data_IF_261692302412
#
_entry.id   IF_261692302412
#
_cell.length_a   1.000
_cell.length_b   1.000
_cell.length_c   1.000
_cell.angle_alpha   90.00
_cell.angle_beta   90.00
_cell.angle_gamma   90.00
#
_symmetry.space_group_name_H-M   'P 1'
#
loop_
_entity.id
_entity.type
_entity.pdbx_description
1 polymer ?
#
# COMPACT_ATOMS: atom_id res chain seq x y z
N UNK A 1 -15.66 63.74 -28.70
CA UNK A 1 -16.46 62.92 -28.03
C UNK A 1 -15.62 61.85 -28.96
N UNK A 2 -15.26 61.46 -30.00
CA UNK A 2 -14.69 60.89 -30.68
C UNK A 2 -13.04 60.35 -30.36
N UNK A 3 -12.61 60.96 -29.31
CA UNK A 3 -11.22 60.54 -28.76
C UNK A 3 -11.57 60.14 -27.64
N UNK A 4 -12.49 59.60 -26.95
CA UNK A 4 -13.21 59.04 -25.74
C UNK A 4 -13.20 57.50 -25.92
N UNK A 5 -13.79 57.30 -26.83
CA UNK A 5 -14.17 55.90 -27.62
C UNK A 5 -12.98 54.94 -27.92
N UNK A 6 -11.97 55.40 -28.67
CA UNK A 6 -10.53 55.03 -28.88
C UNK A 6 -10.04 54.74 -27.73
N UNK A 7 -10.11 55.15 -26.77
CA UNK A 7 -9.26 54.76 -25.36
C UNK A 7 -10.17 53.78 -24.79
N UNK A 8 -11.14 53.62 -25.25
CA UNK A 8 -12.13 52.46 -24.01
C UNK A 8 -11.49 51.46 -25.16
N UNK A 9 -11.76 51.46 -26.73
CA UNK A 9 -11.58 49.91 -27.53
C UNK A 9 -10.10 49.39 -27.09
N UNK A 10 -8.90 50.71 -26.64
CA UNK A 10 -7.98 49.90 -26.70
C UNK A 10 -7.75 49.37 -24.85
N UNK A 11 -8.60 49.82 -24.89
CA UNK A 11 -8.40 48.87 -23.10
C UNK A 11 -9.31 47.33 -22.94
N UNK A 12 -9.93 47.55 -23.62
CA UNK A 12 -10.60 46.15 -24.16
C UNK A 12 -9.79 45.15 -25.28
N UNK A 13 -9.10 45.79 -26.06
CA UNK A 13 -7.94 44.97 -26.44
C UNK A 13 -6.78 44.15 -25.61
N UNK A 14 -6.71 45.33 -24.64
CA UNK A 14 -5.03 44.78 -23.94
C UNK A 14 -5.96 43.71 -22.48
N UNK A 15 -7.14 43.96 -22.22
CA UNK A 15 -7.46 42.93 -21.13
C UNK A 15 -7.80 41.71 -21.74
N UNK A 16 -8.22 41.59 -23.22
CA UNK A 16 -8.34 39.83 -23.62
C UNK A 16 -6.91 38.87 -24.10
N UNK A 17 -5.72 39.74 -24.29
CA UNK A 17 -4.80 39.69 -24.18
C UNK A 17 -3.60 39.12 -22.81
N UNK A 18 -4.27 39.10 -21.53
CA UNK A 18 -3.50 39.09 -20.53
C UNK A 18 -4.12 37.74 -19.82
N UNK A 19 -3.23 37.03 -19.79
CA UNK A 19 -3.23 35.50 -19.11
C UNK A 19 -4.52 34.13 -19.25
N UNK A 20 -3.94 33.86 -20.98
CA UNK A 20 -3.73 32.73 -20.81
C UNK A 20 -1.99 32.21 -20.31
N UNK A 21 -2.19 32.18 -19.06
CA UNK A 21 -1.34 31.33 -18.13
C UNK A 21 -1.58 29.44 -18.88
N UNK A 22 -1.19 29.00 -19.98
CA UNK A 22 -1.58 27.73 -19.80
C UNK A 22 -0.50 27.10 -18.95
N UNK A 23 -1.19 26.42 -18.07
CA UNK A 23 -1.21 25.52 -17.26
C UNK A 23 0.24 24.14 -17.98
N UNK A 24 1.04 23.76 -17.96
CA UNK A 24 1.93 23.08 -18.82
C UNK A 24 0.69 21.56 -18.65
N UNK A 25 -0.30 21.59 -19.53
CA UNK A 25 -0.63 20.13 -19.04
C UNK A 25 0.04 19.13 -19.08
N UNK A 26 0.82 17.75 -18.21
CA UNK A 26 1.61 17.22 -18.24
C UNK A 26 1.50 16.28 -19.14
N UNK A 27 2.06 15.81 -20.02
CA UNK A 27 2.24 15.24 -21.20
C UNK A 27 2.00 13.84 -20.90
N UNK A 28 0.14 13.72 -20.37
CA UNK A 28 -0.57 12.27 -20.25
C UNK A 28 0.40 11.24 -21.15
N UNK A 29 0.76 11.04 -21.94
CA UNK A 29 1.37 10.10 -22.66
C UNK A 29 3.00 9.88 -21.64
N UNK A 30 3.50 11.03 -21.56
CA UNK A 30 5.08 10.69 -20.58
C UNK A 30 5.07 10.23 -19.50
N UNK A 31 3.81 10.78 -18.84
CA UNK A 31 3.15 9.89 -17.77
C UNK A 31 3.12 8.88 -17.18
N UNK A 32 2.27 8.12 -18.36
CA UNK A 32 1.65 7.32 -18.76
C UNK A 32 2.74 5.68 -18.97
N UNK A 33 3.97 6.38 -19.64
CA UNK A 33 5.02 5.41 -20.52
C UNK A 33 5.67 5.40 -19.32
N UNK A 34 5.90 6.77 -18.38
CA UNK A 34 6.98 6.46 -17.16
C UNK A 34 6.65 5.31 -16.05
N UNK A 35 5.29 5.89 -16.19
CA UNK A 35 4.84 4.78 -14.67
C UNK A 35 4.93 3.53 -15.02
N UNK A 36 4.38 3.39 -16.53
CA UNK A 36 4.54 1.74 -17.40
C UNK A 36 5.89 1.23 -17.17
N UNK A 37 6.91 1.64 -17.37
CA UNK A 37 8.01 1.15 -17.35
C UNK A 37 8.84 1.37 -15.77
N UNK A 38 8.39 2.29 -14.76
CA UNK A 38 8.71 2.05 -13.70
C UNK A 38 7.44 2.31 -12.67
N UNK A 39 6.45 1.00 -12.90
CA UNK A 39 5.55 0.97 -11.46
C UNK A 39 5.42 1.39 -10.27
N UNK A 40 4.72 2.22 -9.83
CA UNK A 40 4.24 2.57 -8.34
C UNK A 40 4.22 1.50 -7.44
N UNK A 41 4.55 1.53 -6.21
CA UNK A 41 4.20 0.78 -5.36
C UNK A 41 2.76 -0.04 -5.32
N UNK A 42 1.71 0.44 -5.26
CA UNK A 42 0.14 -0.11 -5.42
C UNK A 42 0.05 -0.60 -6.75
N UNK A 43 1.05 -0.19 -7.88
CA UNK A 43 0.62 -1.51 -9.38
C UNK A 43 1.37 -2.20 -9.06
N UNK A 44 2.24 -2.81 -7.46
CA UNK A 44 3.34 -3.98 -7.67
C UNK A 44 2.59 -5.08 -7.40
N UNK A 45 2.29 -6.12 -7.48
CA UNK A 45 1.58 -7.51 -6.74
C UNK A 45 2.03 -7.39 -4.87
N UNK A 46 1.21 -7.30 -4.74
CA UNK A 46 0.94 -8.24 -2.72
C UNK A 46 1.14 -9.81 -2.57
N UNK A 47 1.78 -10.44 -1.73
CA UNK A 47 1.70 -11.87 -1.45
C UNK A 47 0.57 -12.11 -0.16
N UNK A 48 0.18 -13.45 -0.14
CA UNK A 48 -0.59 -13.64 1.50
C UNK A 48 0.58 -13.96 1.88
N UNK A 49 0.62 -13.71 3.29
CA UNK A 49 1.92 -14.00 4.37
C UNK A 49 0.69 -15.03 5.73
N UNK A 50 1.54 -16.35 5.52
CA UNK A 50 0.64 -17.10 6.10
C UNK A 50 0.83 -16.83 7.41
N UNK A 51 0.07 -16.72 8.69
CA UNK A 51 0.63 -16.59 10.37
C UNK A 51 -0.02 -18.02 10.73
N UNK A 52 0.56 -18.71 10.87
CA UNK A 52 0.30 -20.62 11.11
C UNK A 52 0.01 -20.48 12.53
N UNK A 53 -0.69 -20.84 13.09
CA UNK A 53 -1.48 -20.68 14.64
C UNK A 53 -1.21 -19.80 15.18
N UNK A 54 -1.15 -18.54 14.51
CA UNK A 54 -0.73 -16.97 15.31
C UNK A 54 0.91 -17.17 15.42
N UNK A 55 1.79 -18.10 15.11
CA UNK A 55 3.03 -18.18 15.72
C UNK A 55 3.73 -17.58 14.33
N UNK A 56 4.48 -16.54 14.76
CA UNK A 56 5.71 -15.54 14.26
C UNK A 56 6.93 -15.52 14.71
N UNK A 57 8.34 -15.62 14.08
CA UNK A 57 9.34 -15.59 14.47
C UNK A 57 9.48 -14.28 14.12
N UNK A 58 10.08 -13.30 15.38
CA UNK A 58 9.74 -11.81 14.73
C UNK A 58 11.46 -11.26 13.80
N UNK A 59 12.29 -12.07 13.85
CA UNK A 59 13.75 -12.77 13.06
C UNK A 59 13.51 -12.38 11.81
N UNK A 60 13.12 -13.56 11.87
CA UNK A 60 12.36 -14.05 10.62
C UNK A 60 11.46 -13.27 9.55
N UNK A 61 10.86 -12.67 9.93
CA UNK A 61 9.59 -11.30 10.01
C UNK A 61 10.11 -10.59 8.87
N UNK A 62 11.36 -9.97 9.64
CA UNK A 62 12.41 -9.13 9.33
C UNK A 62 12.87 -9.49 7.88
N UNK A 63 13.58 -10.54 7.81
CA UNK A 63 14.11 -11.07 6.86
C UNK A 63 13.10 -11.53 5.66
N UNK A 64 12.38 -11.71 6.05
CA UNK A 64 11.18 -11.98 4.92
C UNK A 64 10.41 -10.69 4.35
N UNK A 65 10.30 -9.79 4.86
CA UNK A 65 10.40 -8.59 4.44
C UNK A 65 11.26 -8.09 3.34
N UNK A 66 12.68 -7.78 4.09
CA UNK A 66 13.90 -7.49 2.86
C UNK A 66 13.62 -8.18 1.77
N UNK A 67 13.27 -9.30 1.90
CA UNK A 67 13.57 -10.60 0.27
C UNK A 67 12.16 -10.31 -0.34
N UNK A 68 10.95 -10.00 0.19
CA UNK A 68 9.79 -9.03 -0.33
C UNK A 68 10.28 -8.17 -1.01
N UNK A 69 10.55 -7.32 -0.59
CA UNK A 69 11.07 -5.86 -1.06
C UNK A 69 12.31 -5.92 -2.35
N UNK A 70 13.05 -7.04 -2.10
CA UNK A 70 14.21 -7.67 -2.80
C UNK A 70 13.58 -8.35 -4.27
N UNK A 71 12.48 -8.49 -4.38
CA UNK A 71 11.85 -9.36 -5.17
C UNK A 71 10.51 -8.71 -6.26
N UNK A 72 11.00 -7.41 -5.60
CA UNK A 72 10.15 -6.27 -5.93
C UNK A 72 8.67 -6.30 -5.71
N UNK A 73 8.08 -6.77 -5.02
CA UNK A 73 6.43 -6.40 -4.39
C UNK A 73 6.42 -5.53 -3.95
N UNK A 74 4.74 -5.14 -4.07
CA UNK A 74 4.59 -4.16 -3.13
C UNK A 74 4.26 -4.48 -2.00
N UNK A 75 3.87 -5.27 -1.46
CA UNK A 75 3.68 -5.68 -0.02
C UNK A 75 2.90 -6.70 0.28
N UNK A 76 2.34 -7.27 1.82
CA UNK A 76 1.81 -8.33 1.77
C UNK A 76 0.47 -7.95 2.52
N UNK A 77 -0.31 -9.34 2.79
CA UNK A 77 -1.28 -9.28 3.23
C UNK A 77 -1.09 -10.12 4.37
N UNK A 78 -1.06 -10.32 6.06
CA UNK A 78 -1.02 -11.11 7.09
C UNK A 78 -2.56 -11.76 6.88
N UNK A 79 -2.23 -13.00 6.75
CA UNK A 79 -3.44 -13.81 6.73
C UNK A 79 -3.04 -15.07 8.48
N UNK A 80 -3.66 -14.42 9.41
CA UNK A 80 -3.84 -15.63 10.57
C UNK A 80 -4.30 -16.11 10.04
N UNK A 81 -4.15 -17.82 10.70
CA UNK A 81 -4.86 -18.69 10.21
C UNK A 81 -4.47 -20.07 11.40
N UNK A 82 -5.51 -20.25 12.35
CA UNK A 82 -5.16 -21.88 13.00
C UNK A 82 -5.43 -23.19 12.46
N UNK A 83 -4.36 -23.82 12.28
CA UNK A 83 -4.05 -24.74 11.65
C UNK A 83 -5.12 -26.53 12.62
N UNK A 84 -5.92 -27.39 11.66
CA UNK A 84 -6.33 -27.75 12.61
C UNK A 84 -5.03 -29.34 12.71
N UNK A 85 -5.30 -30.32 13.61
CA UNK A 85 -4.28 -31.41 14.08
C UNK A 85 -4.04 -31.87 12.58
N UNK A 86 -4.61 -32.29 11.77
CA UNK A 86 -4.64 -33.09 10.70
C UNK A 86 -3.83 -32.57 9.64
N UNK A 87 -3.24 -31.13 9.39
CA UNK A 87 -2.58 -30.64 8.67
C UNK A 87 -1.08 -30.67 9.26
N UNK A 88 -1.25 -30.98 10.57
CA UNK A 88 0.31 -30.48 11.17
C UNK A 88 0.23 -31.87 12.19
N UNK A 89 0.30 -33.09 11.68
CA UNK A 89 0.14 -34.44 12.44
C UNK A 89 1.56 -34.32 13.56
N UNK A 90 2.87 -33.91 13.40
CA UNK A 90 3.62 -33.75 14.24
C UNK A 90 3.70 -32.38 15.17
N UNK A 91 2.67 -31.89 15.01
CA UNK A 91 2.93 -30.61 15.80
C UNK A 91 4.11 -29.28 15.71
N UNK A 92 4.89 -29.26 14.81
CA UNK A 92 6.18 -28.54 14.28
C UNK A 92 5.53 -27.35 14.53
N UNK A 93 4.52 -26.56 14.15
CA UNK A 93 4.08 -25.26 14.28
C UNK A 93 3.33 -25.04 16.00
N UNK A 94 4.26 -24.40 16.49
CA UNK A 94 3.46 -23.59 17.79
C UNK A 94 2.66 -22.64 17.98
N UNK A 95 1.78 -23.23 19.28
CA UNK A 95 0.67 -21.69 19.11
C UNK A 95 1.81 -21.12 19.21
N UNK A 96 0.84 -19.57 18.49
CA UNK A 96 1.23 -18.12 19.18
C UNK A 96 0.13 -17.92 19.50
N UNK A 97 0.17 -15.83 19.97
CA UNK A 97 -0.81 -15.54 21.23
C UNK A 97 -1.87 -15.63 20.34
N UNK A 98 -3.05 -15.59 20.85
CA UNK A 98 -4.26 -15.38 20.35
C UNK A 98 -4.51 -14.26 19.58
N UNK A 99 -5.24 -14.17 18.53
CA UNK A 99 -5.35 -12.98 17.68
C UNK A 99 -5.99 -12.29 18.62
N UNK A 100 -5.73 -10.40 18.22
CA UNK A 100 -5.84 -9.56 18.99
C UNK A 100 -5.58 -9.28 20.35
N UNK A 101 -4.86 -10.11 21.16
CA UNK A 101 -4.57 -10.03 22.17
C UNK A 101 -3.40 -9.13 21.85
N UNK A 102 -3.00 -8.90 22.92
CA UNK A 102 -1.31 -7.52 23.19
C UNK A 102 -0.64 -7.93 22.75
N UNK A 103 -0.20 -9.19 22.81
CA UNK A 103 0.88 -10.22 22.38
C UNK A 103 1.17 -9.88 20.92
N UNK A 104 -0.37 -10.75 20.16
CA UNK A 104 -0.79 -10.33 18.79
C UNK A 104 -0.36 -9.09 18.27
N UNK A 105 -1.10 -8.32 18.67
CA UNK A 105 -1.39 -6.80 18.63
C UNK A 105 -0.46 -6.04 17.96
N UNK A 106 0.78 -6.76 19.09
CA UNK A 106 2.77 -6.06 19.39
C UNK A 106 3.39 -6.65 17.64
N UNK A 107 3.13 -7.76 17.84
CA UNK A 107 3.78 -8.25 16.73
C UNK A 107 3.44 -7.77 15.48
N UNK A 108 1.84 -7.47 15.32
CA UNK A 108 1.10 -6.98 14.13
C UNK A 108 1.95 -5.75 13.88
N UNK A 109 2.19 -4.71 15.31
CA UNK A 109 2.48 -3.67 14.91
C UNK A 109 4.04 -3.14 14.61
N UNK A 110 4.87 -4.83 14.78
CA UNK A 110 6.23 -5.04 14.65
C UNK A 110 5.96 -4.91 13.00
N UNK A 111 5.24 -5.91 12.38
CA UNK A 111 5.64 -6.11 11.24
C UNK A 111 5.07 -5.01 10.02
N UNK A 112 3.73 -3.80 10.24
CA UNK A 112 3.62 -2.69 10.17
C UNK A 112 4.60 -1.80 9.86
N UNK A 113 5.22 -1.53 10.80
CA UNK A 113 6.32 -0.51 11.18
C UNK A 113 7.70 -1.25 10.32
N UNK A 114 8.32 -2.51 10.56
CA UNK A 114 9.32 -2.73 9.49
C UNK A 114 9.12 -2.70 7.86
N UNK A 115 7.78 -3.34 7.51
CA UNK A 115 7.34 -3.20 6.12
C UNK A 115 7.06 -1.52 6.26
N UNK A 116 6.53 -0.33 6.90
CA UNK A 116 6.93 0.68 6.82
C UNK A 116 8.08 1.58 6.15
N UNK A 117 9.31 0.67 6.99
CA UNK A 117 10.91 1.41 6.68
C UNK A 117 10.98 0.91 5.23
N UNK A 118 10.38 0.23 4.81
CA UNK A 118 10.97 -0.48 3.23
C UNK A 118 9.98 -0.02 1.96
N UNK A 119 8.83 0.87 3.09
CA UNK A 119 7.94 1.13 1.20
C UNK A 119 7.15 0.15 0.74
N UNK A 120 6.91 -0.53 2.20
CA UNK A 120 5.24 -1.69 1.51
C UNK A 120 4.39 -1.65 2.56
N UNK A 121 3.54 -1.91 1.52
CA UNK A 121 2.28 -2.05 1.88
C UNK A 121 1.72 -3.41 3.21
N UNK A 122 1.20 -3.35 3.50
CA UNK A 122 0.09 -4.25 4.55
C UNK A 122 -0.78 -4.25 4.59
N UNK A 123 -1.70 -5.18 4.15
CA UNK A 123 -2.79 -5.47 4.70
C UNK A 123 -3.32 -6.43 5.70
N UNK A 124 -4.01 -7.11 6.45
CA UNK A 124 -4.58 -7.68 7.35
C UNK A 124 -5.99 -8.80 7.42
N UNK A 125 -6.27 -9.84 7.19
CA UNK A 125 -7.43 -10.49 7.28
C UNK A 125 -8.40 -9.93 8.23
N UNK A 126 -9.35 -9.63 8.46
CA UNK A 126 -10.77 -9.28 9.41
C UNK A 126 -10.92 -9.88 10.42
N UNK A 127 -10.65 -11.44 10.47
CA UNK A 127 -10.74 -12.10 11.59
C UNK A 127 -10.02 -13.89 11.08
N UNK A 128 -9.57 -13.69 12.27
CA UNK A 128 -8.78 -15.23 12.47
C UNK A 128 -9.64 -16.35 11.62
N UNK A 129 -8.13 -17.48 11.19
CA UNK A 129 -8.71 -18.65 10.36
C UNK A 129 -9.64 -18.39 8.76
N UNK A 130 -9.95 -19.29 8.14
CA UNK A 130 -10.35 -19.42 6.65
C UNK A 130 -11.73 -18.82 6.29
N UNK A 131 -12.11 -18.99 7.19
CA UNK A 131 -13.52 -18.39 6.70
C UNK A 131 -14.70 -17.45 7.94
N UNK A 132 -13.95 -16.62 7.96
CA UNK A 132 -14.11 -14.89 9.01
C UNK A 132 -14.76 -15.52 10.09
N UNK A 133 -14.58 -17.08 10.72
CA UNK A 133 -15.59 -17.37 11.69
C UNK A 133 -14.42 -17.14 13.11
N UNK A 134 -15.39 -16.08 13.90
CA UNK A 134 -15.16 -16.19 15.14
C UNK A 134 -15.11 -17.23 16.25
N UNK A 135 -14.44 -18.65 16.14
CA UNK A 135 -15.05 -19.48 16.94
C UNK A 135 -14.31 -19.03 18.11
N UNK A 136 -14.52 -18.32 18.99
CA UNK A 136 -14.42 -17.98 20.60
C UNK A 136 -14.70 -19.46 21.48
#
# INVERSE_FOLDING_TARGET
MKLISCLFGLGLLVALVSFHNTIPQPNTYTTLKEGFNNPPIHARPKVYWWWLNGYVDTVRLKEELVSIKKAGLGGVDIFEIGLPPASDPNQLIPAGPAFMSDASVKTIHMAIREAGKLGLEVGLNLASSWNAGVVG
#
